data_IF_015536349611
#
_entry.id   IF_015536349611
#
_cell.length_a   1.000
_cell.length_b   1.000
_cell.length_c   1.000
_cell.angle_alpha   90.00
_cell.angle_beta   90.00
_cell.angle_gamma   90.00
#
_symmetry.space_group_name_H-M   'P 1'
#
loop_
_entity.id
_entity.type
_entity.pdbx_description
1 polymer ?
#
# COMPACT_ATOMS: atom_id res chain seq x y z
N UNK A 1 -38.01 30.02 -0.67
CA UNK A 1 -36.88 30.79 -1.74
C UNK A 1 -35.38 30.55 -1.51
N UNK A 2 -34.55 29.27 -1.93
CA UNK A 2 -33.37 28.71 -2.11
C UNK A 2 -32.58 29.94 -2.54
N UNK A 3 -31.41 30.54 -2.06
CA UNK A 3 -29.78 31.05 -2.39
C UNK A 3 -29.25 29.68 -2.91
N UNK A 4 -28.43 30.10 -4.63
CA UNK A 4 -27.62 29.07 -4.70
C UNK A 4 -26.55 29.33 -4.07
N UNK A 5 -25.45 28.70 -3.05
CA UNK A 5 -24.20 28.73 -2.56
C UNK A 5 -23.65 28.59 -3.85
N UNK A 6 -22.33 29.38 -4.09
CA UNK A 6 -21.51 29.81 -5.08
C UNK A 6 -20.46 28.72 -4.97
N UNK A 7 -20.49 27.91 -6.13
CA UNK A 7 -18.99 27.35 -6.51
C UNK A 7 -18.15 28.13 -6.40
N UNK A 8 -17.13 28.39 -5.19
CA UNK A 8 -16.06 28.61 -5.50
C UNK A 8 -14.88 28.00 -5.86
N UNK A 9 -14.15 28.10 -6.81
CA UNK A 9 -12.95 27.01 -7.60
C UNK A 9 -11.70 27.13 -5.94
N UNK A 10 -11.86 26.31 -5.92
CA UNK A 10 -10.30 25.91 -4.78
C UNK A 10 -9.36 26.56 -5.39
N UNK A 11 -8.37 27.34 -4.98
CA UNK A 11 -7.29 28.75 -5.73
C UNK A 11 -5.83 27.07 -5.56
N UNK A 12 -5.08 27.37 -6.60
CA UNK A 12 -3.89 26.11 -6.38
C UNK A 12 -3.97 25.13 -7.32
N UNK A 13 -4.49 25.15 -8.19
CA UNK A 13 -4.07 24.16 -9.53
C UNK A 13 -3.02 25.20 -10.47
N UNK A 14 -2.85 25.68 -10.00
CA UNK A 14 -1.16 26.53 -11.03
C UNK A 14 0.13 26.29 -10.78
N UNK A 15 0.75 24.76 -11.43
CA UNK A 15 2.39 25.00 -11.12
C UNK A 15 2.54 23.03 -11.82
N UNK A 16 2.50 23.25 -13.08
CA UNK A 16 3.46 21.99 -13.22
C UNK A 16 3.00 20.37 -13.97
N UNK A 17 2.71 20.68 -15.37
CA UNK A 17 2.20 19.65 -15.76
C UNK A 17 3.13 20.09 -17.16
N UNK A 18 4.37 18.88 -17.29
CA UNK A 18 4.90 18.25 -18.65
C UNK A 18 5.71 17.38 -17.99
N UNK A 19 5.35 16.37 -17.04
CA UNK A 19 6.02 15.12 -17.13
C UNK A 19 5.30 13.49 -17.21
N UNK A 20 4.75 13.76 -18.26
CA UNK A 20 4.41 12.18 -18.63
C UNK A 20 5.49 11.48 -19.19
N UNK A 21 6.32 11.27 -18.65
CA UNK A 21 7.55 10.35 -18.93
C UNK A 21 7.56 8.92 -17.88
N UNK A 22 7.73 8.15 -18.21
CA UNK A 22 7.64 6.45 -17.81
C UNK A 22 8.27 6.28 -16.44
N UNK A 23 8.26 7.19 -15.27
CA UNK A 23 9.29 7.28 -14.30
C UNK A 23 8.44 8.02 -13.19
N UNK A 24 7.74 7.33 -12.83
CA UNK A 24 6.93 7.49 -11.57
C UNK A 24 7.30 5.94 -10.55
N UNK A 25 7.43 6.19 -9.38
CA UNK A 25 7.78 4.88 -8.79
C UNK A 25 6.97 3.69 -8.72
N UNK A 26 5.75 4.35 -8.79
CA UNK A 26 4.38 3.24 -9.18
C UNK A 26 4.31 2.80 -10.52
N UNK A 27 4.74 2.64 -11.74
CA UNK A 27 5.24 2.42 -12.90
C UNK A 27 6.23 1.47 -12.72
N UNK A 28 7.25 2.25 -12.17
CA UNK A 28 8.71 0.95 -11.68
C UNK A 28 8.39 -0.15 -10.82
N UNK A 29 7.70 -0.06 -9.73
CA UNK A 29 6.67 -1.02 -8.71
C UNK A 29 5.89 -1.94 -9.83
N UNK A 30 5.28 -1.62 -10.57
CA UNK A 30 3.95 -2.43 -11.25
C UNK A 30 4.80 -2.87 -12.68
N UNK A 31 5.96 -2.17 -12.81
CA UNK A 31 6.85 -3.32 -13.58
C UNK A 31 7.90 -4.09 -13.36
N UNK A 32 7.78 -4.63 -11.66
CA UNK A 32 8.67 -5.47 -11.30
C UNK A 32 10.58 -4.28 -11.27
N UNK A 33 10.26 -3.55 -11.56
CA UNK A 33 11.64 -2.44 -11.90
C UNK A 33 12.40 -1.92 -10.54
N UNK A 34 12.56 -2.87 -9.86
CA UNK A 34 13.61 -3.03 -8.56
C UNK A 34 14.78 -1.97 -8.31
N UNK A 35 15.50 -2.00 -9.95
CA UNK A 35 16.36 -0.98 -9.93
C UNK A 35 16.19 0.35 -10.00
N UNK A 36 14.85 1.01 -10.29
CA UNK A 36 14.66 2.28 -10.94
C UNK A 36 13.52 2.58 -10.01
N UNK A 37 12.98 1.45 -8.99
CA UNK A 37 12.23 1.96 -7.21
C UNK A 37 13.77 2.15 -6.71
N UNK A 38 14.94 1.95 -6.72
CA UNK A 38 16.35 1.73 -6.00
C UNK A 38 16.71 3.69 -6.30
N UNK A 39 16.72 3.83 -7.31
CA UNK A 39 17.37 5.22 -7.77
C UNK A 39 16.08 6.53 -7.46
N UNK A 40 15.32 6.35 -7.05
CA UNK A 40 14.14 7.47 -6.18
C UNK A 40 15.19 7.43 -4.70
N UNK A 41 14.87 8.60 -4.69
CA UNK A 41 15.24 9.52 -3.10
C UNK A 41 14.76 9.60 -2.06
N UNK A 42 15.07 8.66 -1.25
CA UNK A 42 13.94 8.08 0.14
C UNK A 42 13.33 9.50 0.98
N UNK A 43 13.38 10.96 0.33
CA UNK A 43 13.20 12.48 0.75
C UNK A 43 12.59 13.81 -0.11
N UNK A 44 12.23 13.47 -1.27
CA UNK A 44 11.54 14.23 -2.21
C UNK A 44 10.87 13.78 -2.61
N UNK A 45 9.30 12.71 -2.28
CA UNK A 45 8.25 12.57 -2.41
C UNK A 45 7.55 13.54 -1.52
N UNK A 46 6.92 14.76 -1.96
CA UNK A 46 6.20 16.00 -1.70
C UNK A 46 5.05 14.58 -1.12
N UNK A 47 4.00 15.71 -0.04
CA UNK A 47 2.73 14.97 0.33
C UNK A 47 1.61 14.19 0.11
N UNK A 48 1.70 13.98 -1.08
CA UNK A 48 0.80 13.06 -2.05
C UNK A 48 1.54 12.45 -1.98
N UNK A 49 2.92 11.76 -1.53
CA UNK A 49 3.92 10.33 -1.29
C UNK A 49 3.38 9.65 -0.69
N UNK A 50 2.47 9.56 0.62
CA UNK A 50 1.98 8.55 1.27
C UNK A 50 1.11 8.04 0.74
N UNK A 51 0.16 8.78 0.05
CA UNK A 51 -0.70 7.89 -0.94
C UNK A 51 -0.44 7.16 -2.12
N UNK A 52 1.14 7.79 -2.96
CA UNK A 52 1.87 6.75 -4.00
C UNK A 52 2.30 5.83 -2.89
N UNK A 53 3.52 5.70 -1.95
CA UNK A 53 4.03 4.64 -1.24
C UNK A 53 2.31 3.50 -0.99
N UNK A 54 1.53 3.99 -0.51
CA UNK A 54 0.35 3.10 -0.09
C UNK A 54 -0.05 2.08 -1.61
N UNK A 55 -0.35 3.09 -2.55
CA UNK A 55 -0.68 2.29 -3.77
C UNK A 55 0.43 1.55 -4.28
N UNK A 56 1.42 1.38 -4.07
CA UNK A 56 2.54 0.87 -4.59
C UNK A 56 2.84 -0.19 -3.82
N UNK A 57 2.79 0.04 -2.47
CA UNK A 57 2.85 -1.33 -1.68
C UNK A 57 1.72 -2.28 -2.03
N UNK A 58 0.28 -1.26 -1.95
CA UNK A 58 -1.21 -2.63 -2.61
C UNK A 58 -0.48 -3.25 -3.63
N UNK A 59 0.08 -2.45 -4.84
CA UNK A 59 -0.28 -2.84 -5.77
C UNK A 59 0.58 -4.20 -5.74
N UNK A 60 1.68 -4.04 -5.45
CA UNK A 60 2.82 -5.32 -4.85
C UNK A 60 2.60 -6.74 -4.00
N UNK A 61 1.65 -6.48 -3.11
CA UNK A 61 1.00 -7.17 -2.57
C UNK A 61 -0.35 -7.77 -3.20
N UNK A 62 -1.08 -7.43 -4.29
CA UNK A 62 -1.80 -8.11 -4.84
C UNK A 62 -1.26 -8.96 -6.45
N UNK A 63 0.23 -8.31 -6.69
CA UNK A 63 0.86 -9.03 -7.39
C UNK A 63 1.79 -10.52 -6.58
N UNK A 64 1.28 -10.57 -5.13
CA UNK A 64 2.08 -11.46 -4.59
C UNK A 64 3.99 -11.09 -4.47
N UNK A 65 4.79 -10.11 -4.88
CA UNK A 65 5.92 -9.38 -5.19
C UNK A 65 6.53 -9.35 -4.14
N UNK A 66 6.77 -10.41 -3.13
CA UNK A 66 7.44 -10.37 -1.85
C UNK A 66 8.88 -9.48 -2.13
N UNK A 67 9.56 -9.54 -2.82
CA UNK A 67 10.66 -8.92 -3.36
C UNK A 67 10.47 -7.71 -3.62
N UNK A 68 9.24 -6.69 -4.08
CA UNK A 68 9.30 -5.64 -3.77
C UNK A 68 8.60 -4.79 -2.74
N UNK A 69 8.08 -5.87 -1.99
CA UNK A 69 6.86 -5.72 -0.85
C UNK A 69 8.27 -5.35 0.18
N UNK A 70 9.25 -6.21 0.12
CA UNK A 70 10.73 -6.51 0.96
C UNK A 70 11.83 -4.83 0.36
N UNK A 71 11.24 -4.47 -0.46
CA UNK A 71 12.64 -3.15 -0.53
C UNK A 71 11.65 -2.10 -0.27
N UNK A 72 10.16 -1.94 -0.52
CA UNK A 72 9.84 -1.00 -0.04
C UNK A 72 9.61 -0.61 1.42
N UNK A 73 9.68 -1.82 1.78
CA UNK A 73 9.72 -1.56 3.74
C UNK A 73 10.65 -1.56 4.13
N UNK A 74 11.57 -2.04 3.63
CA UNK A 74 13.44 -1.43 3.70
C UNK A 74 13.53 0.27 3.51
N UNK A 75 12.95 0.53 2.57
CA UNK A 75 12.97 2.05 2.19
C UNK A 75 11.68 2.84 3.46
N UNK A 76 11.26 1.81 4.39
CA UNK A 76 10.53 2.83 5.23
C UNK A 76 8.95 2.90 4.93
N UNK A 77 8.32 2.35 4.09
CA UNK A 77 7.01 2.35 3.70
C UNK A 77 6.32 2.02 5.04
N UNK A 78 5.36 2.75 5.26
CA UNK A 78 4.29 2.21 6.36
C UNK A 78 3.24 1.51 6.36
N UNK A 79 3.57 0.43 6.97
CA UNK A 79 3.16 -0.83 6.49
C UNK A 79 1.67 -0.62 7.45
N UNK A 80 1.22 0.45 8.66
CA UNK A 80 0.10 0.39 9.01
C UNK A 80 -0.84 1.22 8.31
N UNK A 81 -0.18 1.84 7.26
CA UNK A 81 -1.11 2.62 6.53
C UNK A 81 -2.35 1.74 5.74
N UNK A 82 -3.65 1.95 5.77
CA UNK A 82 -4.38 1.96 4.89
C UNK A 82 -4.77 2.12 3.61
N UNK A 83 -5.25 1.12 2.79
CA UNK A 83 -5.37 0.99 1.13
C UNK A 83 -6.45 2.50 0.61
N UNK A 84 -7.34 2.83 1.79
CA UNK A 84 -8.04 4.02 1.11
C UNK A 84 -8.02 5.12 1.21
N UNK A 85 -8.21 5.79 0.24
CA UNK A 85 -7.86 7.60 0.49
C UNK A 85 -8.63 7.98 1.72
N UNK A 86 -9.75 7.21 2.45
CA UNK A 86 -9.96 7.61 3.24
C UNK A 86 -9.67 6.41 4.70
N UNK A 87 -8.87 6.61 5.55
CA UNK A 87 -8.48 5.20 6.93
C UNK A 87 -9.87 5.01 7.28
N UNK A 88 -10.62 5.67 8.07
CA UNK A 88 -11.91 5.26 8.47
C UNK A 88 -13.13 4.81 7.61
N UNK A 89 -13.25 4.58 6.15
CA UNK A 89 -13.85 3.99 5.33
C UNK A 89 -13.81 2.15 5.75
N UNK A 90 -14.91 1.86 5.57
CA UNK A 90 -14.97 0.92 6.05
C UNK A 90 -14.52 -0.61 5.18
N UNK A 91 -14.20 -0.34 4.24
CA UNK A 91 -13.26 -1.20 2.92
C UNK A 91 -11.59 -0.47 3.06
N UNK A 92 -11.49 0.20 3.65
CA UNK A 92 -9.78 0.16 3.87
C UNK A 92 -8.88 -0.70 4.34
N UNK A 93 -8.20 -1.39 4.19
CA UNK A 93 -7.33 -2.29 4.86
C UNK A 93 -5.57 -2.46 4.89
N UNK A 94 -5.26 -2.83 6.29
CA UNK A 94 -3.71 -2.95 6.23
C UNK A 94 -2.81 -3.67 4.98
N UNK A 95 -1.96 -4.04 5.15
CA UNK A 95 -0.81 -4.13 4.56
C UNK A 95 -1.08 -5.79 4.52
N UNK A 96 -1.56 -6.12 5.89
CA UNK A 96 -1.82 -7.67 6.45
C UNK A 96 -2.84 -8.13 6.08
N UNK A 97 -4.01 -7.24 6.50
CA UNK A 97 -4.75 -8.01 5.71
C UNK A 97 -5.24 -7.76 4.52
N UNK A 98 -4.85 -7.22 3.42
CA UNK A 98 -4.91 -7.53 1.91
C UNK A 98 -3.80 -8.31 1.87
N UNK A 99 -2.55 -8.61 2.49
CA UNK A 99 -2.09 -10.07 2.02
C UNK A 99 -2.59 -11.53 2.01
N UNK A 100 -3.82 -11.27 3.71
CA UNK A 100 -4.39 -12.37 4.08
C UNK A 100 -5.82 -12.50 3.17
N UNK A 101 -6.61 -11.33 2.95
CA UNK A 101 -7.33 -11.30 1.57
C UNK A 101 -7.36 -12.13 0.53
N UNK A 102 -6.13 -11.76 -0.22
CA UNK A 102 -5.42 -12.23 -1.47
C UNK A 102 -4.61 -13.38 -1.48
N UNK A 103 -4.64 -13.97 -0.32
CA UNK A 103 -3.65 -15.28 0.04
C UNK A 103 -2.18 -15.04 -0.36
N UNK A 104 -1.79 -13.83 -0.63
CA UNK A 104 -0.20 -13.46 -0.59
C UNK A 104 0.76 -13.72 0.56
N UNK A 105 1.01 -15.07 0.21
CA UNK A 105 1.51 -15.52 1.52
C UNK A 105 3.21 -15.41 1.39
N UNK A 106 3.73 -15.14 -0.07
CA UNK A 106 5.03 -14.67 0.23
C UNK A 106 5.08 -13.15 0.24
N UNK A 107 4.49 -12.01 0.38
CA UNK A 107 4.13 -11.16 0.61
C UNK A 107 3.88 -10.96 2.50
N UNK A 108 3.13 -12.01 2.81
CA UNK A 108 2.73 -11.92 4.31
C UNK A 108 4.24 -12.26 5.09
N UNK A 109 5.12 -13.30 4.61
CA UNK A 109 6.44 -13.53 5.38
C UNK A 109 6.95 -12.11 5.34
N UNK A 110 7.24 -11.69 4.46
CA UNK A 110 8.09 -10.08 4.47
C UNK A 110 7.35 -9.19 5.31
N UNK A 111 6.16 -9.23 5.18
CA UNK A 111 5.26 -8.11 6.41
C UNK A 111 5.41 -8.77 7.51
N UNK A 112 5.49 -10.14 7.95
CA UNK A 112 5.78 -10.84 9.31
C UNK A 112 6.91 -10.57 9.97
N UNK A 113 8.04 -10.82 8.97
CA UNK A 113 9.77 -10.51 9.11
C UNK A 113 9.71 -8.87 8.83
N UNK A 114 9.18 -8.28 9.10
CA UNK A 114 9.50 -7.08 9.42
C UNK A 114 8.85 -6.19 10.46
N UNK A 115 8.27 -7.10 11.07
CA UNK A 115 7.52 -6.57 12.19
C UNK A 115 6.25 -5.98 12.49
N UNK A 116 5.26 -5.86 11.36
CA UNK A 116 3.95 -5.62 11.17
C UNK A 116 3.16 -6.36 12.13
N UNK A 117 2.30 -5.40 12.37
CA UNK A 117 1.73 -5.98 14.14
C UNK A 117 0.65 -6.65 13.36
N UNK A 118 0.32 -8.10 13.15
CA UNK A 118 -1.00 -8.56 13.48
C UNK A 118 -2.24 -8.83 14.04
N UNK A 119 -1.42 -8.34 15.53
CA UNK A 119 -2.74 -8.64 16.55
C UNK A 119 -3.72 -7.57 16.28
N UNK A 120 -3.69 -6.56 16.11
CA UNK A 120 -4.96 -5.72 15.75
C UNK A 120 -5.55 -5.54 14.53
N UNK A 121 -5.36 -6.88 13.61
CA UNK A 121 -5.69 -6.75 12.17
C UNK A 121 -6.83 -7.56 12.04
N UNK A 122 -7.72 -7.27 11.00
CA UNK A 122 -8.63 -8.57 10.84
C UNK A 122 -7.98 -9.62 10.00
N UNK A 123 -6.52 -9.68 9.83
CA UNK A 123 -5.62 -11.18 8.58
C UNK A 123 -6.12 -12.51 9.04
N UNK A 124 -6.53 -12.93 10.42
CA UNK A 124 -7.06 -13.91 10.80
C UNK A 124 -7.94 -14.08 10.45
N UNK A 125 -9.21 -13.53 10.46
CA UNK A 125 -10.99 -13.17 9.88
C UNK A 125 -10.82 -13.53 8.31
N UNK A 126 -9.64 -12.96 7.49
CA UNK A 126 -9.57 -13.21 6.32
C UNK A 126 -9.10 -14.37 6.04
N UNK A 127 -8.42 -14.58 6.49
CA UNK A 127 -7.61 -16.09 6.22
C UNK A 127 -8.17 -17.44 6.84
N UNK A 128 -9.02 -16.99 8.16
CA UNK A 128 -10.16 -18.03 7.72
C UNK A 128 -11.60 -18.01 7.12
N UNK A 129 -12.16 -17.05 6.93
CA UNK A 129 -13.02 -16.82 5.63
C UNK A 129 -12.90 -17.49 3.97
N UNK A 130 -11.67 -17.27 3.88
CA UNK A 130 -11.12 -18.16 2.64
C UNK A 130 -10.37 -19.35 2.84
N UNK A 131 -10.64 -19.90 4.09
CA UNK A 131 -10.16 -21.37 4.51
C UNK A 131 -8.54 -21.65 3.95
N UNK A 132 -7.75 -20.68 4.52
CA UNK A 132 -6.15 -20.33 3.89
C UNK A 132 -5.68 -21.20 4.81
N UNK A 133 -5.96 -22.19 5.11
CA UNK A 133 -4.73 -23.36 6.32
C UNK A 133 -3.60 -22.35 6.29
N UNK A 134 -2.86 -22.23 5.48
CA UNK A 134 -1.23 -21.80 5.34
C UNK A 134 -0.39 -20.79 5.30
N UNK A 135 -2.20 -19.94 5.22
CA UNK A 135 -2.21 -18.68 5.78
C UNK A 135 -2.11 -18.60 7.41
N UNK A 136 -2.92 -19.10 7.69
CA UNK A 136 -3.28 -19.19 8.94
C UNK A 136 -2.14 -19.90 10.05
N UNK A 137 -1.59 -20.89 9.22
CA UNK A 137 -0.22 -21.07 9.82
C UNK A 137 1.06 -20.21 10.28
N UNK A 138 1.14 -19.12 8.97
CA UNK A 138 1.94 -18.26 9.22
C UNK A 138 1.70 -17.33 9.59
N UNK A 139 0.27 -16.85 10.46
CA UNK A 139 0.05 -15.83 11.32
C UNK A 139 0.10 -16.11 12.75
N UNK A 140 -0.29 -17.78 12.80
CA UNK A 140 -0.19 -18.43 14.11
C UNK A 140 1.34 -18.48 14.46
N UNK A 141 2.42 -18.69 13.27
CA UNK A 141 3.91 -18.77 14.03
C UNK A 141 4.38 -17.45 14.33
N UNK A 142 3.49 -16.39 13.75
CA UNK A 142 4.33 -15.16 13.94
C UNK A 142 3.27 -14.26 14.61
N UNK A 143 2.66 -14.29 15.51
CA UNK A 143 1.77 -14.12 16.58
C UNK A 143 2.44 -14.36 18.28
#
# INVERSE_FOLDING_TARGET
MFLPHGNTPHPDYVGGIIGTQNNTIQQAAANDDLAKVCEFPDGRVDIDSRHQVKAVLYQAICDDSSTMVRLLLFRGADNSLRDGWDPDWPDSFTAVENAARLSARATMQELLAHGVNVEDSNAVYFAASESDAEMLKLLFDNT
#
